data_IF_147567583783
#
_entry.id   IF_147567583783
#
_cell.length_a   1.000
_cell.length_b   1.000
_cell.length_c   1.000
_cell.angle_alpha   90.00
_cell.angle_beta   90.00
_cell.angle_gamma   90.00
#
_symmetry.space_group_name_H-M   'P 1'
#
loop_
_entity.id
_entity.type
_entity.pdbx_description
1 polymer ?
#
# COMPACT_ATOMS: atom_id res chain seq x y z
N UNK A 1 -6.27 -1.74 27.20
CA UNK A 1 -6.79 -2.25 25.73
C UNK A 1 -8.53 -2.60 26.13
N UNK A 2 -9.21 -1.93 25.40
CA UNK A 2 -10.67 -1.67 25.19
C UNK A 2 -11.19 -3.27 25.03
N UNK A 3 -12.26 -3.82 25.61
CA UNK A 3 -12.93 -4.66 25.69
C UNK A 3 -13.46 -4.66 24.11
N UNK A 4 -13.56 -5.96 23.35
CA UNK A 4 -14.27 -6.45 22.56
C UNK A 4 -15.96 -6.34 22.30
N UNK A 5 -16.40 -5.79 21.69
CA UNK A 5 -17.79 -5.41 21.32
C UNK A 5 -18.75 -6.18 20.34
N UNK A 6 -19.89 -6.28 21.11
CA UNK A 6 -20.79 -6.94 19.92
C UNK A 6 -21.38 -6.03 19.17
N UNK A 7 -21.13 -6.04 18.18
CA UNK A 7 -21.55 -5.26 16.83
C UNK A 7 -21.24 -5.87 15.56
N UNK A 8 -21.77 -5.56 14.54
CA UNK A 8 -21.69 -6.04 13.32
C UNK A 8 -20.68 -4.98 12.48
N UNK A 9 -19.54 -6.22 12.05
CA UNK A 9 -18.50 -5.28 11.80
C UNK A 9 -18.61 -5.09 9.69
N UNK A 10 -19.68 -5.34 9.27
CA UNK A 10 -19.78 -5.43 8.01
C UNK A 10 -21.26 -4.05 7.28
N UNK A 11 -22.00 -3.60 8.24
CA UNK A 11 -22.63 -2.69 8.21
C UNK A 11 -22.01 -0.88 8.81
N UNK A 12 -22.73 0.19 8.57
CA UNK A 12 -22.84 1.33 8.50
C UNK A 12 -23.35 1.53 10.29
N UNK A 13 -24.47 0.92 10.74
CA UNK A 13 -25.41 0.88 11.98
C UNK A 13 -24.12 0.28 13.14
N UNK A 14 -24.06 -0.90 12.71
CA UNK A 14 -22.40 -1.66 13.49
C UNK A 14 -21.95 -0.97 14.06
N UNK A 15 -20.99 0.07 12.92
CA UNK A 15 -19.75 1.04 13.26
C UNK A 15 -20.32 2.17 13.98
N UNK A 16 -21.72 2.49 14.37
CA UNK A 16 -22.22 3.35 15.13
C UNK A 16 -22.08 2.93 16.16
N UNK A 17 -22.71 1.75 16.72
CA UNK A 17 -22.97 0.67 17.77
C UNK A 17 -21.35 1.00 18.33
N UNK A 18 -20.18 0.29 17.42
CA UNK A 18 -19.03 0.56 17.94
C UNK A 18 -18.68 1.89 18.65
N UNK A 19 -18.94 3.13 18.49
CA UNK A 19 -19.03 4.25 18.64
C UNK A 19 -19.39 4.49 20.20
N UNK A 20 -20.87 3.81 20.12
CA UNK A 20 -21.61 3.93 21.51
C UNK A 20 -20.44 3.01 22.72
N UNK A 21 -20.30 1.74 22.18
CA UNK A 21 -19.79 1.28 22.72
C UNK A 21 -17.80 1.56 23.41
N UNK A 22 -17.34 2.30 22.49
CA UNK A 22 -16.55 2.87 22.96
C UNK A 22 -16.11 3.98 23.93
N UNK A 23 -17.35 5.12 23.54
CA UNK A 23 -17.41 6.31 24.43
C UNK A 23 -18.06 5.55 25.80
N UNK A 24 -18.54 4.67 26.12
CA UNK A 24 -19.36 4.11 27.25
C UNK A 24 -18.13 3.08 27.88
N UNK A 25 -17.33 2.49 27.10
CA UNK A 25 -15.80 1.70 27.92
C UNK A 25 -14.75 2.93 28.09
N UNK A 26 -14.51 3.98 27.61
CA UNK A 26 -13.54 5.25 27.86
C UNK A 26 -14.17 5.87 28.94
N UNK A 27 -15.33 5.98 29.43
CA UNK A 27 -16.10 6.66 30.72
C UNK A 27 -15.91 8.27 30.12
N UNK A 28 -16.10 8.19 28.85
CA UNK A 28 -16.60 9.90 28.07
C UNK A 28 -17.94 9.88 28.45
N UNK A 29 -18.63 10.97 28.20
CA UNK A 29 -19.63 11.41 28.25
C UNK A 29 -19.78 11.72 26.52
N UNK A 30 -20.43 11.80 25.87
CA UNK A 30 -20.87 12.04 23.95
C UNK A 30 -20.34 13.03 23.73
N UNK A 31 -20.80 14.39 25.13
CA UNK A 31 -20.32 15.49 24.11
C UNK A 31 -18.47 15.63 24.57
N UNK A 32 -18.00 15.70 25.12
CA UNK A 32 -16.67 15.14 25.80
C UNK A 32 -16.01 14.63 24.37
N UNK A 33 -16.27 13.40 24.19
CA UNK A 33 -15.97 12.39 22.71
C UNK A 33 -16.03 13.06 21.87
N UNK A 34 -17.24 14.13 21.04
CA UNK A 34 -16.84 14.65 19.90
C UNK A 34 -16.57 16.23 20.40
N UNK A 35 -16.44 16.47 21.11
CA UNK A 35 -15.24 17.95 21.29
C UNK A 35 -13.49 17.42 20.71
N UNK A 36 -13.56 16.39 20.64
CA UNK A 36 -12.32 16.23 20.28
C UNK A 36 -12.07 15.16 18.67
N UNK A 37 -11.03 15.48 18.24
CA UNK A 37 -10.71 14.78 16.96
C UNK A 37 -10.28 13.57 17.62
N UNK A 38 -10.80 12.56 16.51
CA UNK A 38 -10.93 10.91 16.87
C UNK A 38 -10.05 10.26 16.22
N UNK A 39 -8.94 10.08 15.91
CA UNK A 39 -8.42 9.31 15.14
C UNK A 39 -8.59 7.90 15.13
N UNK A 40 -8.98 6.81 14.27
CA UNK A 40 -9.29 5.83 13.76
C UNK A 40 -8.63 4.79 12.92
N UNK A 41 -7.96 3.97 12.99
CA UNK A 41 -6.95 3.15 12.31
C UNK A 41 -8.19 1.72 11.98
N UNK A 42 -7.72 1.54 10.66
CA UNK A 42 -8.75 0.07 10.57
C UNK A 42 -8.10 -0.52 8.90
N UNK A 43 -8.60 -0.96 8.33
CA UNK A 43 -8.63 -1.90 7.16
C UNK A 43 -9.66 -0.81 6.39
N UNK A 44 -9.32 -0.29 4.92
CA UNK A 44 -10.41 0.06 4.22
C UNK A 44 -11.70 0.03 4.14
N UNK A 45 -12.11 -0.95 4.38
CA UNK A 45 -13.41 -1.50 4.41
C UNK A 45 -14.04 -0.66 5.63
N UNK A 46 -13.30 -1.03 6.91
CA UNK A 46 -13.89 -0.22 7.97
C UNK A 46 -13.98 1.43 7.79
N UNK A 47 -12.83 2.02 7.02
CA UNK A 47 -12.86 3.35 7.05
C UNK A 47 -13.90 3.51 5.82
N UNK A 48 -14.74 2.76 4.69
CA UNK A 48 -15.53 3.16 3.72
C UNK A 48 -17.12 2.82 4.81
N UNK A 49 -16.73 1.98 5.70
CA UNK A 49 -18.40 1.78 6.38
C UNK A 49 -18.48 3.23 7.19
N UNK A 50 -17.62 3.40 7.74
CA UNK A 50 -17.31 5.11 8.37
C UNK A 50 -17.87 6.39 7.57
N UNK A 51 -17.07 6.35 6.48
CA UNK A 51 -17.90 6.85 5.03
C UNK A 51 -19.39 6.99 4.50
N UNK A 52 -19.53 5.80 4.90
CA UNK A 52 -21.43 5.86 4.68
C UNK A 52 -21.98 6.19 5.61
N UNK A 53 -21.70 5.57 6.89
CA UNK A 53 -22.62 6.25 7.95
C UNK A 53 -22.55 7.78 8.26
N UNK A 54 -21.25 8.15 7.87
CA UNK A 54 -21.38 9.94 7.70
C UNK A 54 -22.43 10.68 6.75
N UNK A 55 -22.20 10.01 5.65
CA UNK A 55 -22.83 10.09 4.40
C UNK A 55 -25.25 10.02 4.61
N UNK A 56 -25.08 8.95 5.35
CA UNK A 56 -26.63 8.89 5.58
C UNK A 56 -27.12 9.79 6.77
N UNK A 57 -25.65 10.51 7.31
CA UNK A 57 -26.63 11.11 8.40
C UNK A 57 -25.92 13.01 8.02
N UNK A 58 -26.14 12.91 6.66
CA UNK A 58 -26.04 14.31 6.11
C UNK A 58 -27.46 14.15 5.92
N UNK A 59 -28.07 15.82 6.16
CA UNK A 59 -27.39 16.57 6.86
C UNK A 59 -27.68 17.09 8.31
N UNK A 60 -26.08 16.67 8.85
CA UNK A 60 -26.01 17.19 10.51
C UNK A 60 -25.19 18.36 10.71
N UNK A 61 -25.94 18.71 11.67
CA UNK A 61 -24.99 20.19 12.42
C UNK A 61 -24.45 20.04 13.40
N UNK A 62 -24.32 18.73 14.54
CA UNK A 62 -23.35 19.03 15.65
C UNK A 62 -22.24 17.55 15.23
N UNK A 63 -21.03 17.18 15.54
CA UNK A 63 -20.23 16.45 15.84
C UNK A 63 -20.67 15.18 16.35
N UNK A 64 -21.87 15.05 17.62
CA UNK A 64 -22.34 13.60 17.91
C UNK A 64 -23.22 13.06 16.96
N UNK A 65 -23.94 13.81 16.02
CA UNK A 65 -24.14 13.52 14.78
C UNK A 65 -23.83 12.92 13.17
N UNK A 66 -22.80 13.97 13.32
CA UNK A 66 -21.99 13.76 11.84
C UNK A 66 -21.28 12.94 12.14
N UNK A 67 -20.60 13.07 12.73
CA UNK A 67 -19.47 11.66 13.57
C UNK A 67 -18.00 13.03 12.39
N UNK A 68 -18.30 14.35 12.00
CA UNK A 68 -16.75 14.94 11.42
C UNK A 68 -15.79 15.07 12.41
N UNK A 69 -15.74 14.79 13.62
CA UNK A 69 -14.59 14.90 14.25
C UNK A 69 -13.88 13.63 14.94
N UNK A 70 -14.39 12.75 13.48
CA UNK A 70 -13.62 11.14 13.96
C UNK A 70 -13.19 10.80 12.46
N UNK A 71 -11.95 11.32 12.26
CA UNK A 71 -10.71 10.98 11.08
C UNK A 71 -10.34 9.08 10.85
N UNK A 72 -11.17 8.40 10.13
CA UNK A 72 -10.96 7.40 9.67
C UNK A 72 -9.35 7.62 8.66
N UNK A 73 -8.48 6.35 9.49
CA UNK A 73 -6.83 6.32 8.77
C UNK A 73 -7.10 4.99 7.93
N UNK A 74 -6.59 4.26 6.86
CA UNK A 74 -6.57 3.16 5.86
C UNK A 74 -5.30 2.82 6.71
N UNK A 75 -5.53 1.66 7.25
CA UNK A 75 -4.52 1.39 8.11
C UNK A 75 -2.36 0.60 7.19
N UNK A 76 -1.74 1.30 7.71
CA UNK A 76 -0.49 1.13 7.46
C UNK A 76 -0.11 -0.17 7.06
N UNK A 77 -0.05 -1.72 7.78
CA UNK A 77 0.05 -2.69 7.21
C UNK A 77 -0.60 -2.99 6.16
N UNK A 78 -2.12 -2.56 6.10
CA UNK A 78 -2.96 -3.44 5.23
C UNK A 78 -2.85 -2.57 3.78
N UNK A 79 -2.13 -1.20 3.99
CA UNK A 79 -1.99 -0.53 2.71
C UNK A 79 -0.94 -1.27 1.85
N UNK A 80 0.24 -1.44 3.04
CA UNK A 80 1.59 -2.12 2.25
C UNK A 80 0.84 -3.43 1.32
N UNK A 81 0.49 -4.14 2.16
CA UNK A 81 0.36 -5.47 1.35
C UNK A 81 -1.23 -5.31 0.08
N UNK A 82 -1.81 -4.42 0.13
CA UNK A 82 -2.45 -4.32 -0.79
C UNK A 82 -1.94 -3.91 -2.17
N UNK A 83 -1.32 -2.56 -1.78
CA UNK A 83 -0.25 -2.56 -2.73
C UNK A 83 1.08 -3.53 -3.37
N UNK A 84 1.50 -3.81 -2.54
CA UNK A 84 2.84 -4.88 -2.78
C UNK A 84 1.76 -5.84 -3.45
N UNK A 85 0.97 -6.67 -3.14
CA UNK A 85 0.09 -7.89 -3.84
C UNK A 85 0.39 -6.96 -5.35
N UNK A 86 -0.52 -6.03 -5.62
CA UNK A 86 -0.89 -5.23 -6.93
C UNK A 86 0.05 -5.42 -8.13
N UNK A 87 1.59 -4.58 -7.27
CA UNK A 87 2.85 -4.55 -7.81
C UNK A 87 3.28 -5.98 -8.21
N UNK A 88 3.53 -6.92 -7.43
CA UNK A 88 3.46 -8.17 -7.80
C UNK A 88 3.11 -9.03 -8.61
N UNK A 89 1.54 -9.16 -8.92
CA UNK A 89 0.54 -9.32 -9.44
C UNK A 89 1.01 -8.83 -11.30
N UNK A 90 1.26 -7.81 -11.02
CA UNK A 90 1.86 -7.02 -12.48
C UNK A 90 3.22 -6.99 -12.88
N UNK A 91 4.39 -8.25 -12.03
CA UNK A 91 5.55 -7.83 -12.57
C UNK A 91 5.73 -9.66 -12.25
N UNK A 92 4.58 -10.26 -12.17
CA UNK A 92 4.76 -12.15 -11.90
C UNK A 92 5.57 -12.62 -12.91
N UNK A 93 4.84 -12.30 -14.17
CA UNK A 93 5.33 -12.64 -15.73
C UNK A 93 4.42 -13.66 -15.71
N UNK A 94 4.91 -14.83 -16.66
CA UNK A 94 3.95 -15.80 -17.53
C UNK A 94 4.64 -17.41 -17.04
N UNK A 95 4.42 -18.16 -16.45
CA UNK A 95 4.76 -19.23 -15.92
C UNK A 95 4.88 -20.21 -17.09
N UNK A 96 3.70 -20.24 -18.06
CA UNK A 96 4.03 -21.35 -19.59
C UNK A 96 4.67 -21.15 -20.53
N UNK A 97 5.62 -20.00 -19.85
CA UNK A 97 6.91 -19.54 -20.94
C UNK A 97 7.86 -20.03 -20.33
N UNK A 98 9.07 -21.02 -20.44
CA UNK A 98 10.17 -21.03 -20.02
C UNK A 98 11.11 -19.95 -20.03
N UNK A 99 10.96 -19.18 -21.29
CA UNK A 99 11.92 -17.91 -21.16
C UNK A 99 11.19 -16.85 -21.00
N UNK A 100 10.48 -16.64 -20.23
CA UNK A 100 9.85 -15.37 -19.42
C UNK A 100 10.82 -15.01 -18.00
N UNK A 101 11.50 -13.74 -18.05
CA UNK A 101 12.17 -13.71 -16.97
C UNK A 101 11.57 -12.60 -15.81
N UNK A 102 9.85 -12.92 -15.40
CA UNK A 102 9.28 -12.08 -14.54
C UNK A 102 9.36 -12.79 -13.20
N UNK A 103 8.66 -12.37 -11.94
CA UNK A 103 9.47 -12.39 -10.54
C UNK A 103 9.11 -14.12 -10.39
N UNK A 104 8.11 -14.75 -10.60
CA UNK A 104 7.87 -16.20 -10.87
C UNK A 104 9.46 -16.92 -11.14
N UNK A 105 10.17 -16.59 -12.37
CA UNK A 105 11.22 -16.60 -12.67
C UNK A 105 12.67 -16.24 -11.84
N UNK A 106 12.61 -15.23 -10.91
CA UNK A 106 13.27 -14.87 -9.95
C UNK A 106 13.47 -16.02 -8.77
N UNK A 107 12.04 -16.18 -8.59
CA UNK A 107 11.82 -17.08 -7.22
C UNK A 107 12.20 -18.40 -7.42
N UNK A 108 12.21 -19.20 -8.74
CA UNK A 108 12.45 -20.52 -9.12
C UNK A 108 13.87 -20.30 -9.08
N UNK A 109 14.82 -19.56 -10.21
CA UNK A 109 15.77 -19.88 -9.98
C UNK A 109 16.64 -19.02 -8.45
N UNK A 110 16.09 -18.73 -7.75
CA UNK A 110 16.12 -18.90 -6.07
C UNK A 110 16.23 -20.15 -5.33
N UNK A 111 15.37 -21.02 -6.09
CA UNK A 111 15.21 -22.63 -5.56
C UNK A 111 14.00 -22.40 -4.71
N UNK A 112 13.14 -21.39 -4.73
CA UNK A 112 11.53 -20.96 -4.22
C UNK A 112 10.25 -21.33 -4.82
N UNK A 113 9.99 -22.67 -4.52
CA UNK A 113 8.41 -22.81 -4.66
C UNK A 113 7.82 -21.88 -4.48
N UNK A 114 6.77 -21.23 -5.49
CA UNK A 114 6.39 -19.96 -5.01
C UNK A 114 5.07 -19.90 -5.95
N UNK A 115 3.49 -20.35 -5.67
CA UNK A 115 2.38 -19.79 -6.72
C UNK A 115 2.09 -18.61 -6.62
N UNK A 116 1.53 -18.00 -7.46
CA UNK A 116 0.61 -16.60 -7.91
C UNK A 116 0.20 -16.04 -6.95
N UNK A 117 0.42 -14.98 -5.91
CA UNK A 117 -0.41 -14.60 -5.12
C UNK A 117 -1.65 -13.74 -5.16
N UNK A 118 -2.48 -14.57 -5.74
CA UNK A 118 -3.77 -14.36 -6.42
C UNK A 118 -4.85 -14.08 -4.85
N UNK A 119 -3.86 -15.21 -3.96
CA UNK A 119 -5.01 -15.78 -2.70
C UNK A 119 -4.26 -14.17 -1.73
N UNK A 120 -5.85 -13.98 -0.66
CA UNK A 120 -4.20 -12.88 0.46
C UNK A 120 -4.48 -14.20 1.86
N UNK A 121 -3.93 -14.93 1.78
CA UNK A 121 -2.87 -15.92 2.68
C UNK A 121 -2.19 -15.65 3.24
N UNK A 122 -0.78 -15.17 2.74
CA UNK A 122 0.27 -15.01 3.31
C UNK A 122 0.79 -13.55 2.49
N UNK A 123 0.75 -12.81 3.21
CA UNK A 123 1.41 -11.27 3.42
C UNK A 123 2.96 -11.17 3.72
N UNK A 124 3.27 -11.71 4.44
CA UNK A 124 3.96 -11.69 5.11
C UNK A 124 5.48 -12.62 3.80
N UNK A 125 4.65 -13.50 3.64
CA UNK A 125 5.32 -14.65 2.42
C UNK A 125 5.80 -13.72 1.73
N UNK A 126 4.43 -13.22 1.20
CA UNK A 126 4.58 -12.30 -0.29
C UNK A 126 6.15 -11.05 -0.04
N UNK A 127 5.98 -10.57 0.49
CA UNK A 127 6.83 -9.49 1.05
C UNK A 127 8.48 -10.25 1.11
N UNK A 128 8.66 -10.65 1.74
CA UNK A 128 9.68 -11.91 1.43
C UNK A 128 9.88 -11.99 0.21
N UNK A 129 8.93 -13.08 0.13
CA UNK A 129 9.09 -13.26 -2.09
C UNK A 129 9.94 -11.79 -2.77
N UNK A 130 9.47 -10.52 -2.83
CA UNK A 130 9.20 -9.25 -3.17
C UNK A 130 11.30 -8.90 -2.89
N UNK A 131 10.98 -9.24 -1.66
CA UNK A 131 12.55 -8.67 -1.23
C UNK A 131 13.72 -9.04 -1.59
N UNK A 132 13.77 -10.95 -1.50
CA UNK A 132 14.67 -11.96 -2.41
C UNK A 132 14.66 -11.43 -3.52
N UNK A 133 13.46 -11.17 -4.75
CA UNK A 133 13.96 -11.50 -5.61
C UNK A 133 14.12 -9.82 -6.19
N UNK A 134 14.13 -9.02 -5.77
CA UNK A 134 14.72 -7.05 -5.49
C UNK A 134 16.07 -7.38 -5.55
N UNK A 135 16.50 -7.94 -3.55
CA UNK A 135 17.97 -8.20 -3.81
C UNK A 135 18.81 -8.93 -4.63
N UNK A 136 18.40 -9.84 -5.35
CA UNK A 136 18.90 -11.43 -5.95
C UNK A 136 19.32 -10.43 -7.13
N UNK A 137 18.55 -9.24 -7.82
CA UNK A 137 18.25 -8.76 -9.01
C UNK A 137 19.29 -7.72 -8.67
N UNK A 138 19.32 -6.66 -7.84
CA UNK A 138 20.57 -6.00 -7.61
C UNK A 138 21.84 -6.75 -7.25
N UNK A 139 21.92 -7.50 -6.81
CA UNK A 139 23.27 -8.25 -7.12
C UNK A 139 23.67 -8.43 -7.94
N UNK A 140 23.13 -8.65 -9.32
CA UNK A 140 23.18 -9.52 -10.49
C UNK A 140 24.02 -8.30 -11.10
N UNK A 141 23.42 -7.11 -11.29
CA UNK A 141 23.34 -5.79 -12.01
C UNK A 141 24.93 -5.08 -11.03
N UNK A 142 25.03 -5.44 -9.82
CA UNK A 142 26.59 -5.07 -9.10
C UNK A 142 27.72 -5.90 -9.46
N UNK A 143 27.09 -7.04 -9.95
CA UNK A 143 28.14 -8.20 -10.52
C UNK A 143 28.60 -8.04 -12.10
N UNK A 144 27.02 -7.12 -12.98
CA UNK A 144 27.51 -7.18 -14.12
C UNK A 144 28.41 -5.94 -14.62
N UNK A 145 28.20 -4.49 -13.62
CA UNK A 145 28.74 -3.31 -13.45
C UNK A 145 30.43 -3.99 -13.06
N UNK A 146 31.15 -4.82 -12.27
CA UNK A 146 32.23 -5.18 -11.61
C UNK A 146 33.03 -6.35 -13.11
N UNK A 147 32.06 -6.61 -14.17
CA UNK A 147 32.53 -7.83 -14.85
C UNK A 147 32.74 -9.23 -14.29
N UNK A 148 32.03 -9.31 -13.17
CA UNK A 148 32.02 -10.96 -11.96
C UNK A 148 31.14 -11.76 -12.13
N UNK A 149 29.81 -11.50 -13.40
CA UNK A 149 28.53 -12.05 -13.32
C UNK A 149 28.52 -13.45 -13.47
N UNK A 150 29.90 -13.77 -14.59
CA UNK A 150 29.99 -15.35 -14.52
C UNK A 150 30.75 -15.86 -13.80
N UNK A 151 31.22 -15.08 -12.63
CA UNK A 151 32.37 -15.97 -11.56
C UNK A 151 31.49 -16.59 -10.38
N UNK A 152 32.48 -17.48 -9.77
CA UNK A 152 32.05 -18.17 -8.78
C UNK A 152 32.12 -17.42 -7.69
N UNK A 153 30.87 -16.76 -7.25
CA UNK A 153 30.93 -15.84 -5.95
C UNK A 153 32.23 -16.56 -4.71
N UNK A 154 32.93 -16.24 -4.12
CA UNK A 154 33.37 -17.02 -2.84
C UNK A 154 32.27 -16.42 -1.72
N UNK A 155 32.56 -17.40 -0.34
CA UNK A 155 31.84 -17.30 0.50
C UNK A 155 32.15 -16.65 1.62
N UNK A 156 33.05 -16.08 1.59
CA UNK A 156 33.25 -14.73 2.07
C UNK A 156 33.24 -13.51 1.98
N UNK A 157 33.12 -12.46 1.54
CA UNK A 157 32.76 -10.98 1.23
C UNK A 157 34.13 -10.64 0.54
N UNK A 158 34.10 -10.18 -0.54
CA UNK A 158 34.68 -9.00 -1.25
C UNK A 158 34.91 -8.35 -0.47
N UNK A 159 36.25 -7.99 0.29
CA UNK A 159 36.92 -6.70 1.06
C UNK A 159 37.27 -5.43 -0.27
N UNK A 160 36.82 -4.57 -0.15
CA UNK A 160 36.91 -3.54 -1.31
C UNK A 160 37.40 -1.89 -0.11
N UNK A 161 37.92 -1.02 -0.59
CA UNK A 161 37.91 0.06 -0.66
C UNK A 161 36.58 1.00 -0.95
N UNK A 162 36.25 2.17 0.20
CA UNK A 162 35.06 2.03 0.07
C UNK A 162 34.84 3.42 -1.19
N UNK A 163 36.05 4.50 -1.42
CA UNK A 163 35.83 4.69 -3.24
C UNK A 163 35.42 3.77 -4.26
N UNK A 164 35.83 2.57 -4.44
CA UNK A 164 35.41 2.06 -5.48
C UNK A 164 33.86 1.03 -5.22
N UNK A 165 33.34 0.83 -4.04
CA UNK A 165 32.10 0.71 -3.60
C UNK A 165 31.04 1.66 -3.91
N UNK A 166 31.68 3.31 -3.79
CA UNK A 166 30.76 4.41 -4.02
C UNK A 166 30.57 4.44 -5.48
N UNK A 167 31.61 3.84 -6.73
CA UNK A 167 31.58 4.54 -8.02
C UNK A 167 31.11 2.99 -8.69
N UNK A 168 30.81 1.73 -7.96
CA UNK A 168 30.10 0.91 -8.59
C UNK A 168 28.40 1.44 -8.39
N UNK A 169 28.48 1.44 -6.79
CA UNK A 169 26.87 1.99 -6.42
C UNK A 169 26.65 3.32 -7.93
N UNK A 170 27.29 4.00 -7.65
CA UNK A 170 26.75 5.05 -8.93
C UNK A 170 26.68 4.80 -10.62
N UNK A 171 27.37 3.74 -10.75
CA UNK A 171 27.43 3.16 -12.40
C UNK A 171 26.28 1.88 -12.50
N UNK A 172 25.89 1.32 -11.44
CA UNK A 172 24.53 0.48 -11.08
C UNK A 172 23.34 0.81 -10.83
N UNK A 173 23.24 2.59 -10.49
CA UNK A 173 22.56 3.49 -10.28
C UNK A 173 22.05 3.78 -11.38
N UNK A 174 22.99 4.62 -12.75
CA UNK A 174 23.05 4.75 -14.22
C UNK A 174 22.56 3.77 -14.96
N UNK A 175 22.95 2.68 -14.87
CA UNK A 175 22.58 1.46 -15.81
C UNK A 175 21.55 1.09 -15.01
N UNK A 176 20.62 0.94 -14.28
CA UNK A 176 19.28 0.31 -13.88
C UNK A 176 18.17 1.46 -13.29
N UNK A 177 18.78 2.00 -12.20
CA UNK A 177 17.57 2.58 -11.66
C UNK A 177 17.39 4.22 -11.60
N UNK A 178 18.11 4.89 -12.69
CA UNK A 178 18.22 6.38 -13.51
C UNK A 178 16.28 6.21 -14.38
N UNK A 179 16.01 7.61 -14.54
CA UNK A 179 15.30 7.74 -15.26
C UNK A 179 15.78 7.59 -16.97
N UNK A 180 17.20 7.58 -17.07
CA UNK A 180 17.39 7.41 -18.46
C UNK A 180 17.82 6.01 -18.40
N UNK A 181 18.33 5.30 -17.27
CA UNK A 181 17.98 3.69 -17.81
C UNK A 181 16.60 3.59 -18.94
N UNK A 182 15.85 4.18 -18.35
CA UNK A 182 14.21 3.43 -18.60
C UNK A 182 14.04 4.07 -20.06
N UNK A 183 14.59 5.31 -20.70
CA UNK A 183 14.52 5.90 -21.61
C UNK A 183 15.84 5.37 -22.55
N UNK A 184 16.54 4.36 -22.29
CA UNK A 184 17.78 4.22 -22.78
C UNK A 184 17.74 2.95 -24.62
N UNK A 185 18.25 3.14 -25.41
CA UNK A 185 18.00 2.66 -26.76
C UNK A 185 17.62 0.83 -26.25
N UNK A 186 17.91 0.32 -25.23
CA UNK A 186 18.03 -0.78 -24.95
C UNK A 186 16.55 -1.27 -24.34
N UNK A 187 16.37 -0.20 -23.46
CA UNK A 187 14.34 -0.06 -22.85
C UNK A 187 13.97 -0.03 -23.95
N UNK A 188 13.95 0.89 -25.08
CA UNK A 188 13.39 0.90 -26.43
C UNK A 188 12.99 -0.14 -27.38
N UNK A 189 14.00 -1.10 -27.09
CA UNK A 189 14.36 -2.56 -28.08
C UNK A 189 13.77 -4.21 -27.71
N UNK A 190 13.89 -4.01 -26.09
CA UNK A 190 13.95 -5.00 -25.73
C UNK A 190 13.33 -5.03 -24.49
N UNK A 191 11.92 -5.63 -24.44
CA UNK A 191 10.90 -5.48 -23.74
C UNK A 191 10.97 -6.07 -22.36
N UNK A 192 11.51 -7.25 -22.61
CA UNK A 192 12.14 -7.99 -21.26
C UNK A 192 13.36 -6.94 -20.37
N UNK A 193 13.88 -5.97 -20.86
CA UNK A 193 14.51 -5.14 -20.67
C UNK A 193 14.23 -4.44 -20.16
N UNK A 194 13.22 -3.46 -20.40
CA UNK A 194 12.45 -2.70 -19.64
C UNK A 194 11.36 -2.81 -18.58
N UNK A 195 10.98 -4.08 -18.93
CA UNK A 195 9.84 -4.88 -17.62
C UNK A 195 10.92 -5.09 -16.44
N UNK A 196 11.99 -5.63 -16.48
CA UNK A 196 13.01 -6.07 -15.41
C UNK A 196 13.31 -4.29 -14.50
N UNK A 197 13.79 -3.52 -15.41
CA UNK A 197 14.10 -2.22 -15.04
C UNK A 197 12.58 -1.85 -14.08
N UNK A 198 11.86 -1.69 -14.80
CA UNK A 198 9.94 -1.42 -14.05
C UNK A 198 9.88 -1.82 -13.02
N UNK A 199 10.15 -3.58 -12.87
CA UNK A 199 10.18 -4.35 -12.09
C UNK A 199 10.97 -3.75 -10.34
N UNK A 200 12.65 -3.66 -11.13
CA UNK A 200 13.30 -3.02 -9.85
C UNK A 200 12.97 -1.86 -9.16
N UNK A 201 12.56 -0.79 -10.22
CA UNK A 201 11.77 0.42 -9.57
C UNK A 201 10.77 0.22 -8.85
N UNK A 202 9.62 -0.49 -9.37
CA UNK A 202 8.20 -0.52 -8.19
C UNK A 202 8.69 -1.64 -7.00
N UNK A 203 9.31 -2.57 -7.03
CA UNK A 203 9.53 -3.15 -5.84
C UNK A 203 10.21 -2.53 -5.05
N UNK A 204 11.21 -1.35 -5.36
CA UNK A 204 12.00 -0.28 -4.52
C UNK A 204 11.00 -0.12 -3.49
N UNK A 205 10.14 0.58 -4.10
CA UNK A 205 9.32 1.30 -3.26
C UNK A 205 8.32 0.26 -2.12
N UNK A 206 8.35 -1.04 -2.09
CA UNK A 206 7.70 -1.77 -0.97
C UNK A 206 8.60 -2.25 -0.52
N UNK A 207 9.62 -2.59 -0.92
CA UNK A 207 11.00 -2.48 0.29
C UNK A 207 10.82 -1.36 1.22
N UNK A 208 11.18 -0.10 0.19
CA UNK A 208 11.78 1.10 1.37
C UNK A 208 10.70 0.79 2.19
N UNK A 209 8.89 1.11 1.64
CA UNK A 209 7.75 1.16 2.93
C UNK A 209 8.04 0.19 3.78
N UNK A 210 8.40 -0.90 3.37
CA UNK A 210 8.10 -1.90 4.57
C UNK A 210 9.80 -1.94 5.37
N UNK A 211 10.85 -1.03 5.16
CA UNK A 211 11.94 -0.86 5.69
C UNK A 211 11.71 0.20 6.54
N UNK A 212 11.15 1.44 5.97
CA UNK A 212 10.78 2.66 6.81
C UNK A 212 9.82 2.24 8.09
N UNK A 213 8.41 1.46 7.67
CA UNK A 213 7.56 0.78 8.61
C UNK A 213 8.27 0.64 9.75
N UNK A 214 9.91 -0.57 10.02
CA UNK A 214 10.25 -1.09 10.48
C UNK A 214 10.93 -0.46 11.33
N UNK A 215 11.44 0.76 10.82
CA UNK A 215 12.92 1.77 11.46
C UNK A 215 11.71 2.87 12.44
N UNK A 216 10.73 2.91 12.18
CA UNK A 216 9.64 3.96 12.40
C UNK A 216 10.09 5.05 12.10
N UNK A 217 9.87 5.10 10.63
CA UNK A 217 10.30 6.44 10.18
C UNK A 217 9.24 6.58 8.90
N UNK A 218 7.77 7.47 9.67
CA UNK A 218 6.61 7.70 8.97
C UNK A 218 7.21 8.59 7.96
N UNK A 219 8.32 9.28 7.83
CA UNK A 219 8.89 10.31 6.73
C UNK A 219 8.72 9.67 5.53
N UNK A 220 9.46 8.59 5.81
CA UNK A 220 10.25 8.26 4.70
C UNK A 220 8.88 7.17 4.35
N UNK A 221 7.68 6.55 4.68
CA UNK A 221 6.81 5.77 4.75
C UNK A 221 5.86 6.73 4.03
N UNK A 222 5.60 8.03 3.93
CA UNK A 222 4.86 9.09 3.93
C UNK A 222 5.43 9.64 2.17
N UNK A 223 6.57 9.67 1.96
CA UNK A 223 6.99 9.68 0.61
C UNK A 223 7.12 8.66 -0.33
N UNK A 224 7.27 7.51 0.32
CA UNK A 224 6.58 5.84 -0.34
C UNK A 224 4.70 6.24 -0.89
N UNK A 225 3.82 6.28 0.10
CA UNK A 225 2.95 6.65 -0.35
C UNK A 225 2.38 7.65 -1.20
N UNK A 226 3.51 9.07 -1.12
CA UNK A 226 3.32 9.85 -2.56
C UNK A 226 3.32 9.18 -3.99
N UNK A 227 4.17 8.36 -4.15
CA UNK A 227 4.43 7.31 -5.27
C UNK A 227 3.34 6.85 -5.53
N UNK A 228 2.86 6.22 -4.67
CA UNK A 228 2.03 4.80 -4.98
C UNK A 228 0.05 5.67 -4.71
N UNK A 229 0.27 6.97 -4.82
CA UNK A 229 -1.01 7.72 -5.06
C UNK A 229 -0.88 7.87 -6.03
N UNK A 230 -0.05 8.13 -6.91
CA UNK A 230 0.21 7.79 -8.56
C UNK A 230 0.14 7.04 -9.29
N UNK A 231 1.03 5.79 -8.62
CA UNK A 231 0.72 4.11 -9.34
C UNK A 231 -0.37 3.56 -9.13
N UNK A 232 -0.83 3.50 -8.17
CA UNK A 232 -2.59 2.76 -7.91
C UNK A 232 -3.51 3.28 -8.78
N UNK A 233 -3.20 4.67 -9.73
CA UNK A 233 -4.15 5.11 -10.80
C UNK A 233 -4.23 3.91 -12.09
N UNK A 234 -3.13 3.89 -12.35
CA UNK A 234 -2.39 2.61 -13.11
C UNK A 234 -3.12 0.95 -13.10
N UNK A 235 -3.38 1.21 -11.88
CA UNK A 235 -3.57 -0.46 -11.12
C UNK A 235 -5.29 -0.97 -11.31
N UNK A 236 -5.46 -1.82 -11.79
CA UNK A 236 -6.86 -1.88 -12.32
C UNK A 236 -7.43 -2.78 -11.18
N UNK A 237 -7.10 -3.29 -9.88
CA UNK A 237 -7.26 -3.72 -8.82
C UNK A 237 -7.01 -3.37 -6.92
N UNK A 238 -7.25 -1.55 -7.47
CA UNK A 238 -6.89 -1.28 -6.29
C UNK A 238 -7.94 0.15 -6.35
N UNK A 239 -9.08 0.02 -6.54
CA UNK A 239 -10.21 1.28 -7.12
C UNK A 239 -10.17 1.86 -5.43
N UNK A 240 -10.40 1.58 -4.79
CA UNK A 240 -10.74 1.93 -3.26
C UNK A 240 -9.05 2.86 -2.60
N UNK A 241 -8.07 2.51 -2.46
CA UNK A 241 -6.58 3.00 -2.73
C UNK A 241 -6.39 3.81 -3.16
N UNK A 242 -6.72 3.69 -4.67
CA UNK A 242 -6.43 4.88 -5.59
C UNK A 242 -7.32 6.45 -5.19
N UNK A 243 -8.40 6.14 -4.83
CA UNK A 243 -8.71 7.02 -4.00
C UNK A 243 -8.59 7.64 -2.55
N UNK A 244 -8.67 6.63 -1.92
CA UNK A 244 -8.44 6.77 -0.12
C UNK A 244 -6.79 7.73 -0.11
N UNK A 245 -6.02 6.83 -0.72
CA UNK A 245 -4.47 7.50 -0.37
C UNK A 245 -4.07 8.64 -0.76
N UNK A 246 -4.20 9.22 -1.92
CA UNK A 246 -4.39 10.59 -2.27
C UNK A 246 -4.72 11.67 -1.15
N UNK A 247 -6.32 11.30 -1.00
CA UNK A 247 -6.91 11.97 -0.76
C UNK A 247 -6.53 12.06 1.45
N UNK A 248 -6.23 10.82 2.02
CA UNK A 248 -5.44 11.19 3.21
C UNK A 248 -3.83 11.82 2.95
N UNK A 249 -3.27 11.83 2.28
CA UNK A 249 -2.36 12.95 1.52
C UNK A 249 -2.61 14.30 1.72
N UNK A 250 -3.60 14.35 0.96
CA UNK A 250 -4.12 16.27 0.52
C UNK A 250 -4.49 16.77 1.83
N UNK A 251 -5.36 15.50 3.02
CA UNK A 251 -5.85 16.08 3.94
C UNK A 251 -4.46 16.30 5.32
N UNK A 252 -3.21 15.74 4.62
CA UNK A 252 -2.47 15.72 6.30
C UNK A 252 -1.29 16.80 5.40
N UNK A 253 -1.00 17.08 4.21
CA UNK A 253 -0.14 18.17 3.75
C UNK A 253 -1.24 19.36 3.32
N UNK A 254 -1.95 19.50 3.21
CA UNK A 254 -3.13 20.75 2.89
C UNK A 254 -3.86 21.45 3.51
N UNK A 255 -4.64 20.60 4.39
CA UNK A 255 -6.04 20.89 5.06
C UNK A 255 -5.54 20.64 6.65
N UNK A 256 -5.39 19.49 7.52
CA UNK A 256 -4.46 19.68 8.59
C UNK A 256 -3.55 20.52 9.21
N UNK A 257 -3.63 21.52 10.03
CA UNK A 257 -2.86 22.15 10.96
C UNK A 257 -1.55 20.61 11.20
N UNK A 258 0.19 21.33 10.96
CA UNK A 258 0.82 20.88 11.05
C UNK A 258 1.31 19.67 12.34
N UNK A 259 0.55 20.24 13.49
CA UNK A 259 0.71 19.48 14.69
C UNK A 259 -0.44 18.41 14.65
N UNK A 260 -1.81 18.21 14.09
CA UNK A 260 -2.84 16.97 13.60
C UNK A 260 -1.67 16.40 12.88
N UNK A 261 -1.71 17.04 11.94
CA UNK A 261 -0.65 16.00 10.77
C UNK A 261 0.45 14.75 11.19
N UNK A 262 0.72 15.75 12.41
CA UNK A 262 1.76 14.53 13.14
C UNK A 262 1.36 13.87 14.04
N UNK A 263 0.19 14.06 14.32
CA UNK A 263 -0.07 12.86 15.12
C UNK A 263 -0.76 12.09 14.45
N UNK A 264 -1.71 11.98 13.51
CA UNK A 264 -1.86 11.15 12.31
C UNK A 264 -0.62 10.65 11.89
N UNK A 265 0.24 11.15 11.72
CA UNK A 265 1.58 10.20 11.43
C UNK A 265 2.43 9.51 12.01
N UNK A 266 2.32 9.78 13.61
CA UNK A 266 2.32 9.15 14.85
C UNK A 266 1.85 7.93 15.75
N UNK A 267 0.30 7.95 14.51
CA UNK A 267 -0.20 6.86 15.16
C UNK A 267 -0.35 5.81 14.06
N UNK A 268 0.41 5.57 13.20
CA UNK A 268 0.38 4.74 11.83
C UNK A 268 1.58 3.66 12.50
N UNK A 269 2.23 3.69 12.86
CA UNK A 269 3.37 2.71 13.92
C UNK A 269 3.77 3.24 15.00
N UNK A 270 4.11 1.91 15.43
CA UNK A 270 3.96 1.79 16.75
C UNK A 270 4.88 0.24 17.21
N UNK A 271 6.00 0.71 18.33
CA UNK A 271 7.28 0.11 18.93
C UNK A 271 6.55 -0.83 20.47
N UNK A 272 6.14 -2.29 20.09
CA UNK A 272 5.72 -2.76 20.85
C UNK A 272 6.96 -3.39 21.88
N UNK A 273 7.87 -3.50 21.28
CA UNK A 273 8.92 -3.95 22.13
C UNK A 273 9.95 -2.44 22.74
N UNK A 274 9.48 -1.61 22.27
CA UNK A 274 10.75 -0.49 23.03
C UNK A 274 12.05 -0.46 21.85
N UNK A 275 12.28 -1.70 21.04
CA UNK A 275 13.72 -1.69 20.72
C UNK A 275 13.56 -1.22 19.07
N UNK A 276 14.68 -0.80 19.06
CA UNK A 276 15.00 -0.21 17.34
C UNK A 276 15.31 -0.89 16.07
N UNK A 277 14.08 -0.85 15.14
CA UNK A 277 13.85 -1.74 13.72
C UNK A 277 12.59 -2.74 14.23
N UNK A 278 11.88 -1.99 15.20
CA UNK A 278 10.70 -3.51 15.48
C UNK A 278 9.50 -2.74 15.68
N UNK A 279 9.65 -1.20 15.14
CA UNK A 279 8.35 -0.58 14.78
C UNK A 279 7.01 -1.50 13.78
N UNK A 280 5.77 -1.61 14.15
CA UNK A 280 5.07 -2.59 13.44
C UNK A 280 4.01 -1.34 13.23
N UNK A 281 2.88 -1.49 11.95
CA UNK A 281 1.47 -0.72 11.68
C UNK A 281 0.73 -0.82 13.18
N UNK A 282 0.21 -0.29 13.26
CA UNK A 282 -1.16 -0.12 14.67
C UNK A 282 -1.89 -1.29 14.29
N UNK A 283 -2.67 -1.34 13.11
CA UNK A 283 -3.52 -2.29 12.42
C UNK A 283 -2.92 -3.86 12.30
N UNK A 284 -1.71 -3.56 11.85
CA UNK A 284 -1.37 -5.13 11.87
C UNK A 284 -0.89 -5.63 13.90
N UNK A 285 -0.71 -4.83 14.51
CA UNK A 285 -0.44 -5.02 15.86
C UNK A 285 -1.79 -5.74 16.17
N UNK A 286 -3.00 -5.09 15.92
CA UNK A 286 -4.32 -5.37 16.14
C UNK A 286 -4.51 -6.75 15.95
N UNK A 287 -4.39 -7.09 14.10
CA UNK A 287 -4.51 -8.80 13.97
C UNK A 287 -3.68 -9.35 14.58
N UNK A 288 -2.33 -8.96 15.27
CA UNK A 288 -1.71 -10.01 16.38
C UNK A 288 -2.01 -10.02 17.56
N UNK A 289 -3.44 -8.86 18.12
CA UNK A 289 -4.03 -9.37 19.26
C UNK A 289 -5.48 -10.36 19.21
N UNK A 290 -5.93 -10.18 17.77
CA UNK A 290 -6.91 -10.34 17.07
C UNK A 290 -6.63 -12.29 17.26
N UNK A 291 -5.52 -12.47 16.45
CA UNK A 291 -4.86 -13.54 16.75
C UNK A 291 -4.62 -14.49 17.79
N UNK A 292 -4.47 -14.15 18.91
CA UNK A 292 -3.84 -14.49 20.40
C UNK A 292 -5.62 -14.41 21.18
N UNK A 293 -5.95 -13.64 20.50
CA UNK A 293 -7.52 -13.57 21.69
C UNK A 293 -8.43 -15.19 20.90
N UNK A 294 -8.31 -15.40 19.66
CA UNK A 294 -8.76 -16.53 19.07
C UNK A 294 -7.77 -18.01 19.25
N UNK A 295 -6.68 -17.74 19.50
CA UNK A 295 -5.83 -18.97 19.92
C UNK A 295 -6.50 -19.69 21.61
N UNK A 296 -6.35 -18.51 22.16
CA UNK A 296 -6.55 -18.50 23.63
C UNK A 296 -8.18 -19.26 23.79
N UNK A 297 -9.23 -18.32 23.21
CA UNK A 297 -10.54 -18.76 23.33
C UNK A 297 -10.94 -20.27 22.66
N UNK A 298 -9.91 -20.32 21.34
CA UNK A 298 -10.37 -22.04 20.70
C UNK A 298 -9.46 -23.16 21.87
N UNK A 299 -8.93 -22.79 22.44
CA UNK A 299 -7.46 -24.10 23.52
C UNK A 299 -8.13 -23.96 24.99
N UNK A 300 -9.17 -23.10 25.47
CA UNK A 300 -9.55 -23.03 26.76
C UNK A 300 -10.85 -24.40 26.88
N UNK A 301 -11.16 -24.64 26.10
CA UNK A 301 -12.10 -26.30 26.09
C UNK A 301 -13.08 -26.09 26.18
N UNK A 302 -13.60 -24.56 26.22
CA UNK A 302 -15.40 -24.33 26.48
C UNK A 302 -15.46 -23.13 25.33
N UNK A 303 -15.45 -23.77 24.24
CA UNK A 303 -15.71 -22.75 22.98
C UNK A 303 -16.72 -22.05 22.58
N UNK A 304 -17.92 -21.74 23.48
CA UNK A 304 -19.18 -21.13 22.73
C UNK A 304 -19.09 -19.77 23.70
N UNK A 305 -18.74 -19.32 24.92
CA UNK A 305 -18.79 -18.39 25.21
C UNK A 305 -18.45 -16.77 25.21
N UNK A 306 -19.59 -16.17 24.18
CA UNK A 306 -19.20 -14.59 23.85
C UNK A 306 -18.35 -13.97 25.08
N UNK A 307 -19.58 -14.16 25.81
CA UNK A 307 -19.24 -13.35 26.90
C UNK A 307 -18.15 -13.26 27.76
N UNK A 308 -17.30 -14.41 28.04
CA UNK A 308 -16.01 -15.00 28.07
C UNK A 308 -14.65 -14.27 27.31
N UNK A 309 -15.20 -14.23 26.37
CA UNK A 309 -14.57 -13.84 25.13
C UNK A 309 -14.40 -12.39 25.27
N UNK A 310 -15.15 -11.39 25.53
CA UNK A 310 -15.26 -10.27 25.29
C UNK A 310 -14.74 -9.38 26.66
N UNK A 311 -15.30 -10.08 28.10
CA UNK A 311 -15.13 -9.27 29.53
C UNK A 311 -13.85 -10.45 30.37
N UNK A 312 -13.54 -11.55 29.83
CA UNK A 312 -11.97 -11.95 30.54
C UNK A 312 -10.77 -12.06 29.38
N UNK A 313 -11.23 -12.47 28.49
CA UNK A 313 -10.18 -12.55 26.98
C UNK A 313 -9.57 -11.21 26.42
N UNK A 314 -10.66 -10.33 25.53
CA UNK A 314 -10.32 -9.57 25.47
C UNK A 314 -9.49 -8.49 25.97
N UNK A 315 -9.70 -8.13 26.88
CA UNK A 315 -8.50 -7.06 27.68
C UNK A 315 -7.38 -7.59 28.41
N UNK A 316 -7.23 -9.26 28.89
CA UNK A 316 -6.17 -9.57 29.41
C UNK A 316 -5.03 -10.39 28.44
N UNK A 317 -5.47 -10.01 27.14
CA UNK A 317 -4.34 -10.66 26.16
C UNK A 317 -2.93 -10.61 26.71
N UNK A 318 -2.90 -9.11 26.53
CA UNK A 318 -0.92 -9.04 26.92
C UNK A 318 -0.92 -9.85 28.16
N UNK A 319 -1.65 -9.84 29.03
CA UNK A 319 -0.96 -10.33 30.26
C UNK A 319 -0.95 -11.96 30.41
N UNK A 320 -1.88 -12.26 29.39
CA UNK A 320 -2.23 -13.72 29.26
C UNK A 320 -0.42 -14.59 28.34
N UNK A 321 -0.33 -13.32 27.49
CA UNK A 321 0.90 -14.08 26.35
C UNK A 321 1.81 -13.48 27.21
N UNK A 322 2.00 -12.54 27.95
CA UNK A 322 3.13 -12.50 29.39
C UNK A 322 3.55 -13.92 29.94
N UNK A 323 2.46 -14.01 31.12
CA UNK A 323 2.28 -15.25 31.67
C UNK A 323 2.26 -16.66 31.17
N UNK A 324 2.44 -16.66 29.56
CA UNK A 324 2.54 -17.73 29.13
C UNK A 324 4.22 -17.85 28.63
N UNK A 325 4.75 -16.68 28.63
CA UNK A 325 6.36 -16.49 28.13
C UNK A 325 6.90 -16.77 29.68
N UNK A 326 5.90 -16.17 30.85
CA UNK A 326 6.86 -16.25 32.34
C UNK A 326 7.09 -18.20 32.31
N UNK A 327 6.20 -18.71 32.31
CA UNK A 327 5.55 -19.83 32.81
C UNK A 327 6.68 -20.72 31.87
N UNK A 328 6.97 -20.33 30.69
CA UNK A 328 8.38 -21.34 29.63
C UNK A 328 9.72 -21.04 30.31
N UNK A 329 9.91 -19.65 30.84
CA UNK A 329 11.54 -19.27 31.55
C UNK A 329 11.18 -20.00 32.49
N UNK A 330 10.33 -20.03 33.87
CA UNK A 330 10.54 -20.50 35.23
C UNK A 330 10.49 -22.43 34.45
N UNK A 331 9.98 -23.18 33.31
CA UNK A 331 9.89 -24.68 33.34
C UNK A 331 11.66 -24.56 32.64
N UNK A 332 12.39 -23.59 32.83
CA UNK A 332 13.49 -24.26 32.25
C UNK A 332 13.82 -23.85 30.48
N UNK A 333 12.80 -23.74 30.22
CA UNK A 333 12.30 -23.09 28.61
C UNK A 333 12.92 -22.16 27.68
N UNK A 334 14.03 -21.42 26.89
CA UNK A 334 14.51 -20.90 26.38
C UNK A 334 13.51 -20.41 25.90
N UNK A 335 12.33 -18.80 25.96
CA UNK A 335 11.86 -18.38 24.86
C UNK A 335 12.47 -17.38 23.66
N UNK A 336 12.77 -18.74 22.70
CA UNK A 336 13.18 -18.19 21.63
C UNK A 336 11.71 -17.58 20.57
N UNK A 337 12.88 -16.23 20.55
CA UNK A 337 11.50 -15.66 19.00
C UNK A 337 11.58 -15.81 18.17
N UNK A 338 11.63 -16.50 17.27
CA UNK A 338 12.09 -16.71 15.91
C UNK A 338 11.83 -15.44 15.26
N UNK A 339 13.10 -14.73 14.63
CA UNK A 339 13.21 -13.87 13.93
C UNK A 339 13.24 -14.46 12.51
N UNK A 340 11.86 -14.81 11.47
CA UNK A 340 12.34 -15.18 10.41
C UNK A 340 13.25 -14.32 9.34
N UNK A 341 14.64 -14.21 9.41
CA UNK A 341 15.46 -13.23 8.81
C UNK A 341 14.84 -13.94 7.38
N UNK A 342 14.77 -12.58 6.44
CA UNK A 342 14.84 -12.92 5.18
C UNK A 342 16.36 -13.12 4.78
N UNK A 343 16.20 -14.42 4.58
CA UNK A 343 18.17 -14.72 4.09
C UNK A 343 17.60 -15.54 2.84
N UNK A 344 19.36 -14.61 1.77
CA UNK A 344 19.54 -15.12 0.54
C UNK A 344 20.41 -16.03 1.10
N UNK A 345 20.52 -17.29 0.94
CA UNK A 345 21.84 -18.55 0.78
C UNK A 345 22.47 -18.37 -0.06
N UNK A 346 23.96 -18.79 -0.39
CA UNK A 346 24.68 -18.93 -1.24
C UNK A 346 24.50 -19.37 -2.59
N UNK A 347 23.95 -21.02 -2.42
CA UNK A 347 23.75 -21.55 -3.37
C UNK A 347 22.11 -21.07 -3.80
N UNK A 348 21.46 -20.67 -3.58
CA UNK A 348 20.06 -19.51 -3.74
C UNK A 348 20.67 -18.64 -4.83
N UNK A 349 21.75 -17.76 -4.48
CA UNK A 349 22.56 -16.90 -5.06
C UNK A 349 23.33 -17.33 -6.82
N UNK A 350 24.29 -18.45 -6.13
CA UNK A 350 24.37 -19.08 -7.39
C UNK A 350 23.85 -19.78 -8.31
N UNK A 351 22.76 -20.51 -8.05
CA UNK A 351 21.21 -20.57 -8.98
C UNK A 351 20.62 -19.70 -9.64
N UNK A 352 20.54 -18.52 -8.88
CA UNK A 352 19.86 -17.82 -9.10
C UNK A 352 20.79 -16.60 -10.54
N UNK A 353 21.91 -16.57 -10.29
CA UNK A 353 22.77 -16.01 -11.10
C UNK A 353 23.48 -17.22 -12.64
N UNK A 354 22.96 -18.28 -12.25
CA UNK A 354 22.86 -18.80 -13.47
C UNK A 354 22.04 -19.26 -14.49
N UNK A 355 21.14 -19.11 -13.89
CA UNK A 355 19.26 -18.68 -14.37
C UNK A 355 19.53 -17.61 -14.88
N UNK A 356 20.07 -16.19 -14.39
CA UNK A 356 20.15 -15.05 -15.03
C UNK A 356 21.00 -14.98 -15.92
N UNK A 357 22.37 -15.77 -16.14
CA UNK A 357 23.06 -15.95 -17.35
C UNK A 357 22.24 -16.43 -18.16
N UNK A 358 22.31 -17.49 -18.12
CA UNK A 358 21.44 -18.42 -19.20
C UNK A 358 19.78 -18.17 -20.01
N UNK A 359 19.17 -16.96 -19.53
CA UNK A 359 18.12 -16.09 -20.23
C UNK A 359 18.54 -14.49 -20.51
N UNK A 360 19.80 -14.52 -20.45
CA UNK A 360 20.41 -13.38 -20.72
C UNK A 360 19.98 -12.43 -20.22
N UNK A 361 19.45 -12.20 -19.14
CA UNK A 361 18.97 -11.23 -17.86
C UNK A 361 19.32 -9.72 -18.28
N UNK A 362 18.07 -9.54 -19.00
CA UNK A 362 18.22 -7.61 -18.78
C UNK A 362 19.26 -7.25 -20.01
N UNK A 363 19.26 -8.38 -21.10
CA UNK A 363 20.30 -7.92 -22.47
C UNK A 363 19.26 -8.03 -23.89
N UNK A 364 19.84 -7.98 -24.64
CA UNK A 364 19.60 -7.85 -25.73
C UNK A 364 19.26 -9.03 -26.59
N UNK A 365 18.59 -9.92 -26.88
CA UNK A 365 18.38 -11.44 -26.95
C UNK A 365 17.45 -12.03 -27.50
N UNK A 366 17.94 -12.72 -28.93
CA UNK A 366 17.25 -13.23 -29.65
C UNK A 366 16.29 -14.97 -29.63
N UNK A 367 16.11 -15.07 -27.88
CA UNK A 367 15.76 -16.28 -27.50
C UNK A 367 14.81 -16.36 -27.97
N UNK A 368 13.98 -15.97 -28.85
CA UNK A 368 12.25 -16.32 -29.52
C UNK A 368 11.32 -16.43 -29.03
N UNK A 369 11.55 -15.46 -27.99
CA UNK A 369 10.41 -15.13 -27.08
C UNK A 369 10.52 -13.64 -26.41
N UNK A 370 9.40 -12.87 -26.62
CA UNK A 370 9.09 -11.08 -26.28
C UNK A 370 7.80 -11.55 -25.34
N UNK A 371 8.46 -11.01 -23.85
CA UNK A 371 7.22 -11.09 -22.92
C UNK A 371 6.27 -10.01 -23.33
N UNK A 372 4.71 -9.92 -22.57
CA UNK A 372 4.18 -8.83 -22.86
C UNK A 372 4.66 -7.90 -22.17
N UNK A 373 4.48 -6.14 -22.41
CA UNK A 373 5.02 -5.30 -22.33
C UNK A 373 4.04 -4.96 -20.58
N UNK A 374 5.24 -4.44 -19.74
CA UNK A 374 4.61 -4.37 -18.62
C UNK A 374 4.25 -2.45 -18.52
N UNK A 375 2.95 -2.14 -18.11
CA UNK A 375 2.63 -1.26 -17.51
C UNK A 375 3.53 -0.44 -16.98
N UNK A 376 4.01 0.83 -17.15
CA UNK A 376 4.76 1.75 -16.31
C UNK A 376 3.75 2.58 -15.68
N UNK A 377 3.31 1.82 -14.21
CA UNK A 377 3.09 2.58 -13.35
C UNK A 377 2.19 3.66 -13.06
N UNK A 378 3.77 4.39 -12.93
CA UNK A 378 3.98 5.78 -12.69
C UNK A 378 3.49 6.45 -13.80
N UNK A 379 4.12 6.49 -14.94
CA UNK A 379 4.17 6.78 -16.21
C UNK A 379 2.42 7.16 -16.66
N UNK A 380 1.72 6.10 -16.57
CA UNK A 380 0.12 5.76 -16.86
C UNK A 380 -0.44 6.33 -15.87
N UNK A 381 -0.30 6.34 -14.47
CA UNK A 381 -0.55 6.91 -13.08
C UNK A 381 -0.69 8.29 -13.11
N UNK A 382 0.35 8.98 -13.61
CA UNK A 382 -0.04 10.19 -13.94
C UNK A 382 -0.94 10.88 -15.42
N UNK A 383 -0.83 9.88 -16.75
CA UNK A 383 -1.60 10.65 -17.51
C UNK A 383 -3.34 9.71 -17.18
N UNK A 384 -3.43 9.07 -16.50
CA UNK A 384 -5.15 8.87 -16.28
C UNK A 384 -5.39 10.02 -15.17
N UNK A 385 -4.56 10.63 -14.51
CA UNK A 385 -4.63 12.06 -13.52
C UNK A 385 -5.09 13.17 -14.67
N UNK A 386 -4.46 13.18 -15.55
CA UNK A 386 -4.14 14.41 -16.37
C UNK A 386 -5.59 14.30 -17.44
N UNK A 387 -6.11 12.69 -17.97
CA UNK A 387 -6.78 12.67 -18.89
C UNK A 387 -8.46 12.54 -17.70
N UNK A 388 -8.45 12.07 -16.38
CA UNK A 388 -9.77 12.62 -15.75
C UNK A 388 -9.76 14.22 -15.57
N UNK A 389 -8.13 14.78 -15.20
CA UNK A 389 -8.54 16.32 -14.94
C UNK A 389 -9.64 16.77 -16.47
N UNK A 390 -8.75 16.63 -17.57
CA UNK A 390 -9.28 17.46 -18.75
C UNK A 390 -10.48 16.96 -19.15
N UNK A 391 -11.08 15.95 -18.81
CA UNK A 391 -12.18 15.59 -19.53
C UNK A 391 -13.53 15.34 -18.66
N UNK A 392 -13.11 15.78 -17.69
CA UNK A 392 -14.25 16.03 -16.36
C UNK A 392 -14.77 17.52 -16.33
N UNK A 393 -16.13 17.41 -16.21
CA UNK A 393 -16.71 18.31 -15.45
C UNK A 393 -15.95 18.73 -14.17
N UNK A 394 -15.87 17.78 -13.14
CA UNK A 394 -15.60 17.39 -12.03
C UNK A 394 -14.51 17.39 -11.56
N UNK A 395 -13.00 17.71 -12.58
CA UNK A 395 -12.07 17.50 -12.64
C UNK A 395 -11.05 16.03 -11.58
N UNK A 396 -10.48 16.31 -11.02
CA UNK A 396 -9.76 15.36 -9.95
C UNK A 396 -11.20 15.30 -8.41
N UNK A 397 -11.95 15.89 -8.23
CA UNK A 397 -12.88 16.12 -7.69
C UNK A 397 -13.00 14.48 -6.38
N UNK A 398 -12.47 13.42 -6.94
CA UNK A 398 -12.67 12.08 -6.15
C UNK A 398 -11.37 12.31 -5.61
N UNK A 399 -10.79 13.30 -4.78
CA UNK A 399 -9.46 12.93 -4.16
C UNK A 399 -10.10 14.44 -3.07
N UNK A 400 -11.17 14.95 -3.04
CA UNK A 400 -11.77 16.17 -2.36
C UNK A 400 -11.71 15.71 -0.90
N UNK A 401 -11.01 16.44 -0.11
CA UNK A 401 -11.29 16.22 1.79
C UNK A 401 -13.09 16.15 1.92
N UNK A 402 -13.51 15.42 2.82
CA UNK A 402 -14.71 15.74 2.95
C UNK A 402 -15.08 16.72 3.98
N UNK A 403 -15.97 17.74 3.43
CA UNK A 403 -16.43 19.08 4.03
C UNK A 403 -17.13 18.70 5.15
N UNK A 404 -17.97 19.44 6.59
CA UNK A 404 -18.49 19.04 7.33
C UNK A 404 -19.67 19.37 7.25
N UNK A 405 -20.58 18.28 7.59
CA UNK A 405 -21.81 17.96 8.02
C UNK A 405 -22.72 18.89 6.65
N UNK A 406 -23.36 20.02 7.68
CA UNK A 406 -23.96 20.57 6.22
C UNK A 406 -24.09 21.44 5.41
N UNK A 407 -22.18 21.71 5.17
CA UNK A 407 -21.18 22.01 4.10
C UNK A 407 -21.25 21.42 3.30
N UNK A 408 -21.18 20.22 3.33
CA UNK A 408 -21.61 19.54 2.27
C UNK A 408 -22.99 19.66 1.37
N UNK A 409 -23.97 20.35 1.71
CA UNK A 409 -25.03 20.24 1.30
C UNK A 409 -25.13 22.04 0.39
N UNK A 410 -23.93 22.61 0.87
CA UNK A 410 -23.63 23.87 0.64
C UNK A 410 -22.43 24.20 -0.61
N UNK A 411 -21.55 23.04 -0.53
CA UNK A 411 -20.73 22.85 -2.30
C UNK A 411 -21.54 21.59 -3.08
N UNK A 412 -22.20 21.24 -2.61
CA UNK A 412 -23.30 19.82 -3.88
C UNK A 412 -24.01 21.41 -4.19
N UNK A 413 -24.50 22.29 -3.33
CA UNK A 413 -25.50 23.61 -4.41
C UNK A 413 -24.68 23.89 -5.71
N UNK A 414 -23.15 24.76 -4.77
CA UNK A 414 -22.29 25.26 -6.11
C UNK A 414 -21.67 24.54 -6.92
N UNK A 415 -21.61 23.22 -6.67
CA UNK A 415 -21.40 22.35 -7.99
C UNK A 415 -22.14 22.31 -9.23
N UNK A 416 -23.64 21.83 -8.62
CA UNK A 416 -24.96 21.72 -9.27
C UNK A 416 -24.66 22.95 -10.07
N UNK A 417 -25.08 24.40 -9.29
CA UNK A 417 -24.52 25.40 -10.39
C UNK A 417 -24.20 25.65 -11.13
N UNK A 418 -22.62 25.49 -10.76
CA UNK A 418 -21.43 25.49 -12.24
C UNK A 418 -21.53 24.34 -12.72
N UNK A 419 -22.23 23.17 -12.81
CA UNK A 419 -22.49 22.20 -13.83
C UNK A 419 -23.22 22.81 -14.72
N UNK A 420 -24.29 23.45 -14.28
CA UNK A 420 -25.47 24.34 -15.11
C UNK A 420 -25.18 25.34 -15.70
N UNK A 421 -24.41 25.95 -15.24
CA UNK A 421 -23.80 27.19 -16.03
C UNK A 421 -22.90 26.30 -17.29
N UNK A 422 -21.85 25.62 -17.06
CA UNK A 422 -21.36 25.02 -17.87
C UNK A 422 -22.14 24.00 -19.13
N UNK A 423 -23.40 23.81 -18.80
CA UNK A 423 -24.24 23.17 -19.60
C UNK A 423 -24.98 24.20 -20.77
N UNK A 424 -24.95 25.76 -19.90
CA UNK A 424 -25.64 26.75 -20.65
C UNK A 424 -24.13 26.87 -21.76
N UNK A 425 -23.31 27.42 -21.17
CA UNK A 425 -22.27 28.19 -22.40
C UNK A 425 -22.08 26.84 -23.23
N UNK A 426 -21.93 25.67 -23.12
CA UNK A 426 -22.06 24.80 -23.98
C UNK A 426 -23.08 24.94 -24.92
N UNK A 427 -24.41 24.82 -24.51
CA UNK A 427 -25.27 24.80 -25.28
C UNK A 427 -25.74 26.40 -26.24
N UNK A 428 -24.84 27.34 -25.51
CA UNK A 428 -24.73 28.77 -26.47
C UNK A 428 -23.62 28.51 -27.73
N UNK A 429 -22.32 28.06 -27.22
CA UNK A 429 -21.75 27.56 -28.43
C UNK A 429 -22.20 27.02 -29.42
N UNK A 430 -22.79 26.14 -28.79
CA UNK A 430 -23.57 25.00 -30.02
C UNK A 430 -25.04 25.72 -30.71
N UNK A 431 -25.28 26.90 -30.42
CA UNK A 431 -25.84 27.66 -31.41
C UNK A 431 -25.94 29.04 -31.93
N UNK A 432 -24.53 29.26 -31.77
CA UNK A 432 -24.08 30.10 -32.47
C UNK A 432 -23.33 29.79 -33.70
N UNK A 433 -23.07 28.77 -33.66
CA UNK A 433 -22.67 27.43 -34.45
C UNK A 433 -23.96 27.08 -35.50
N UNK A 434 -24.66 27.02 -35.25
CA UNK A 434 -25.92 27.02 -35.82
C UNK A 434 -27.12 28.01 -36.54
N UNK A 435 -26.35 29.52 -36.29
CA UNK A 435 -26.86 30.39 -36.89
C UNK A 435 -26.58 31.16 -37.99
N UNK A 436 -25.57 30.50 -39.16
CA UNK A 436 -24.50 30.82 -40.54
C UNK A 436 -24.57 29.90 -41.10
N UNK A 437 -26.17 29.72 -41.50
CA UNK A 437 -26.63 29.51 -43.09
C UNK A 437 -27.55 29.96 -43.26
N UNK A 438 -26.52 31.31 -44.78
CA UNK A 438 -27.57 32.41 -45.53
C UNK A 438 -28.22 31.99 -46.28
N UNK A 439 -29.55 32.32 -46.01
CA UNK A 439 -30.96 32.27 -47.31
C UNK A 439 -30.07 32.99 -48.23
N UNK A 440 -29.61 32.39 -49.38
CA UNK A 440 -29.43 33.09 -50.82
C UNK A 440 -29.80 31.63 -52.05
N UNK A 441 -30.37 32.17 -52.53
CA UNK A 441 -31.04 31.39 -53.99
C UNK A 441 -32.56 30.43 -54.38
N UNK A 442 -32.93 31.28 -54.42
CA UNK A 442 -34.27 30.51 -54.97
C UNK A 442 -34.26 31.63 -56.31
N UNK A 443 -33.82 30.45 -57.29
CA UNK A 443 -34.79 30.88 -58.83
C UNK A 443 -33.49 29.33 -59.62
N UNK A 444 -33.60 28.72 -60.14
CA UNK A 444 -35.32 28.38 -61.26
C UNK A 444 -35.82 27.23 -61.33
#
# INVERSE_FOLDING_TARGET
>A
MLKLMIASDNSAQGVGEVFTGLIEQVGLTAQEFHSRLQIIEGNLGSCNLLDSLKRQRVPARHNHTSLTNVLPIPGAAHTLWNMAQAIFLSHWGNEKHQRDTGAWRSLHGLGITAEKPVTKKDFNLMLSHMEKVHEATILFFLLTVMGKVHKVLPKELIKMKSARIATIVEQTYALVFSGEALMSPLASKCVAHKNMLLRVRDFATVIEAQRAMKAGDCGRLMYMWEQWAVMSQALPKLPHYSKHLPKLILLMKTVLPPSLAKVVRSSLLICPTGRAGHFVATDFYLEVQNYWLKYFFNHSGIGTEINRLKDVFSINIPILRFLLQLLKIESGTNVTHQSHKNKLDHLSIMNFLRMASAEKFGELNDLGYTPTAILDMYHEGIKKLQDEYESGAQGLDRFRPHSEGIYQMYEAREKRARAMDIDKENAEVLSEHSGSVNNDDITT
#
